data_IF_673066146656
#
_entry.id   IF_673066146656
#
_cell.length_a   1.000
_cell.length_b   1.000
_cell.length_c   1.000
_cell.angle_alpha   90.00
_cell.angle_beta   90.00
_cell.angle_gamma   90.00
#
_symmetry.space_group_name_H-M   'P 1'
#
loop_
_entity.id
_entity.type
_entity.pdbx_description
1 polymer ?
#
# COMPACT_ATOMS: atom_id res chain seq x y z
N UNK A 1 34.21 10.45 52.06
CA UNK A 1 34.05 9.08 51.10
C UNK A 1 32.76 9.00 50.76
N UNK A 2 32.10 10.08 49.88
CA UNK A 2 31.24 9.45 48.83
C UNK A 2 30.77 8.69 47.80
N UNK A 3 30.45 7.73 48.02
CA UNK A 3 30.36 7.05 46.89
C UNK A 3 29.43 7.50 45.83
N UNK A 4 29.70 7.94 44.65
CA UNK A 4 28.99 7.99 43.79
C UNK A 4 28.58 6.95 43.18
N UNK A 5 27.28 6.80 43.39
CA UNK A 5 26.52 5.94 42.72
C UNK A 5 26.76 6.41 40.99
N UNK A 6 27.42 5.76 39.85
CA UNK A 6 27.66 5.52 38.63
C UNK A 6 26.39 5.03 38.45
N UNK A 7 25.29 5.62 37.57
CA UNK A 7 23.81 4.95 36.84
C UNK A 7 24.43 3.59 36.08
N UNK A 8 23.94 2.38 36.30
CA UNK A 8 23.93 1.50 35.50
C UNK A 8 23.49 1.99 34.31
N UNK A 9 23.96 2.30 33.53
CA UNK A 9 23.98 2.30 31.73
C UNK A 9 23.42 1.06 31.77
N UNK A 10 22.25 0.55 31.00
CA UNK A 10 22.50 -0.68 30.42
C UNK A 10 23.40 -1.34 29.32
N UNK A 11 23.76 -2.12 29.15
CA UNK A 11 24.71 -2.66 27.92
C UNK A 11 23.89 -1.88 26.88
N UNK A 12 24.66 -1.78 25.91
CA UNK A 12 23.81 -1.48 24.41
C UNK A 12 23.54 -2.73 24.23
N UNK A 13 22.60 -2.72 23.68
CA UNK A 13 21.91 -4.51 23.07
C UNK A 13 21.10 -4.16 21.77
N UNK A 14 20.65 -5.56 21.65
CA UNK A 14 19.94 -4.91 19.62
C UNK A 14 18.66 -4.40 19.78
N UNK A 15 18.69 -2.98 19.27
CA UNK A 15 17.62 -1.62 19.05
C UNK A 15 16.82 -2.36 18.14
N UNK A 16 15.58 -1.80 18.56
CA UNK A 16 14.40 -2.36 16.85
C UNK A 16 13.76 -1.37 16.98
N UNK A 17 12.90 -0.57 16.45
CA UNK A 17 12.03 0.92 16.42
C UNK A 17 10.76 0.18 15.51
N UNK A 18 9.71 0.14 15.22
CA UNK A 18 8.30 0.09 14.63
C UNK A 18 7.22 1.16 15.20
N UNK A 19 6.73 1.54 13.64
CA UNK A 19 5.27 2.47 14.27
C UNK A 19 4.18 2.11 12.90
N UNK A 20 3.31 2.64 12.71
CA UNK A 20 2.19 2.35 12.22
C UNK A 20 1.33 3.59 12.19
N UNK A 21 0.31 3.78 11.55
CA UNK A 21 -0.38 5.04 11.07
C UNK A 21 -1.19 5.14 10.19
N UNK A 22 -2.38 5.29 10.36
CA UNK A 22 -3.60 4.86 9.18
C UNK A 22 -3.73 6.08 8.14
N UNK A 23 -4.30 7.42 8.92
CA UNK A 23 -4.24 8.59 7.96
C UNK A 23 -3.28 9.53 8.65
N UNK A 24 -2.60 9.90 7.32
CA UNK A 24 -1.20 11.10 7.12
C UNK A 24 -1.70 11.81 6.23
N UNK A 25 -0.79 13.08 6.43
CA UNK A 25 -0.83 14.30 5.35
C UNK A 25 -1.23 15.70 5.51
N UNK A 26 -1.41 16.35 4.68
CA UNK A 26 -2.32 17.54 4.53
C UNK A 26 -3.61 17.82 3.66
N UNK A 27 -4.22 18.39 4.57
CA UNK A 27 -5.78 18.45 4.01
C UNK A 27 -5.89 20.26 3.89
N UNK A 28 -5.96 20.57 2.99
CA UNK A 28 -6.53 22.29 2.64
C UNK A 28 -5.53 23.10 3.49
N UNK A 29 -4.05 22.82 3.44
CA UNK A 29 -3.06 23.58 4.53
C UNK A 29 -3.40 23.33 5.78
N UNK A 30 -4.16 22.42 6.40
CA UNK A 30 -3.99 22.04 7.67
C UNK A 30 -2.98 20.45 7.35
N UNK A 31 -2.24 20.51 8.71
CA UNK A 31 -1.55 18.99 8.50
C UNK A 31 -2.03 18.34 9.46
N UNK A 32 -2.33 17.31 9.04
CA UNK A 32 -2.65 15.98 10.18
C UNK A 32 -1.81 15.61 11.04
N UNK A 33 -0.72 15.73 10.70
CA UNK A 33 0.76 15.38 11.87
C UNK A 33 0.15 16.29 13.31
N UNK A 34 -0.27 17.50 13.19
CA UNK A 34 -0.54 18.20 14.25
C UNK A 34 -1.75 17.59 15.15
N UNK A 35 -2.56 16.46 14.45
CA UNK A 35 -3.51 16.02 15.48
C UNK A 35 -3.27 15.01 15.77
N UNK A 36 -3.44 14.99 17.08
CA UNK A 36 -2.77 14.01 18.55
C UNK A 36 -3.95 13.01 18.21
N UNK A 37 -5.20 12.95 17.95
CA UNK A 37 -6.29 11.85 17.72
C UNK A 37 -6.11 10.89 16.15
N UNK A 38 -5.39 11.69 15.32
CA UNK A 38 -4.76 10.77 14.23
C UNK A 38 -3.61 10.15 14.41
N UNK A 39 -2.75 10.85 15.53
CA UNK A 39 -1.24 10.12 15.72
C UNK A 39 -1.39 8.41 15.83
N UNK A 40 -0.25 8.07 15.34
CA UNK A 40 -0.25 6.41 15.20
C UNK A 40 0.73 5.87 15.92
N UNK A 41 1.19 4.41 16.39
CA UNK A 41 1.79 3.91 17.37
C UNK A 41 2.79 4.07 16.91
N UNK A 42 3.84 4.18 17.83
CA UNK A 42 5.43 4.21 17.89
C UNK A 42 6.19 3.70 18.92
N UNK A 43 6.81 2.12 18.84
CA UNK A 43 7.68 1.65 19.76
C UNK A 43 8.81 1.34 19.60
N UNK A 44 9.71 1.71 20.68
CA UNK A 44 11.27 0.86 20.35
C UNK A 44 10.95 0.39 21.76
N UNK A 45 12.28 -0.59 21.46
CA UNK A 45 12.89 -1.32 22.27
C UNK A 45 14.42 -1.52 22.09
N UNK A 46 14.88 -1.13 23.68
CA UNK A 46 16.51 -0.98 23.82
C UNK A 46 17.41 -2.24 24.19
N UNK A 47 17.08 -3.22 23.43
CA UNK A 47 17.94 -4.65 23.79
C UNK A 47 17.54 -4.83 24.94
N UNK A 48 15.69 -5.03 25.41
CA UNK A 48 15.12 -5.78 26.55
C UNK A 48 14.42 -6.95 25.84
N UNK A 49 14.78 -8.30 27.00
CA UNK A 49 14.48 -9.61 26.42
C UNK A 49 12.62 -9.56 26.07
N UNK A 50 12.42 -8.86 26.48
CA UNK A 50 10.73 -8.84 26.52
C UNK A 50 10.29 -7.05 25.59
N UNK A 51 8.93 -8.12 24.60
CA UNK A 51 8.89 -6.94 23.39
C UNK A 51 8.18 -5.76 23.66
N UNK A 52 8.66 -4.75 23.34
CA UNK A 52 7.60 -3.17 23.26
C UNK A 52 6.27 -3.40 22.28
N UNK A 53 5.21 -3.58 22.63
CA UNK A 53 3.86 -3.72 21.77
C UNK A 53 2.78 -2.60 22.12
N UNK A 54 2.96 -1.97 21.13
CA UNK A 54 1.29 -1.08 21.53
C UNK A 54 0.31 -1.18 20.05
N UNK A 55 -0.82 -0.89 20.45
CA UNK A 55 -2.04 -0.26 19.57
C UNK A 55 -2.77 0.72 19.63
N UNK A 56 -3.49 1.18 18.96
CA UNK A 56 -4.36 2.40 18.53
C UNK A 56 -5.33 2.40 17.46
N UNK A 57 -6.36 1.45 18.06
CA UNK A 57 -7.68 1.63 17.52
C UNK A 57 -8.20 3.37 17.28
N UNK A 58 -8.57 3.59 15.54
CA UNK A 58 -8.83 5.21 15.41
C UNK A 58 -9.89 5.06 15.48
N UNK A 59 -11.09 5.29 16.14
CA UNK A 59 -12.11 5.97 16.45
C UNK A 59 -12.73 6.91 15.28
N UNK A 60 -13.22 6.40 14.85
CA UNK A 60 -13.54 7.68 12.78
C UNK A 60 -14.55 8.37 13.08
N UNK A 61 -15.45 8.45 14.88
CA UNK A 61 -16.49 9.28 14.88
C UNK A 61 -15.63 10.30 15.52
N UNK A 62 -13.78 10.60 15.81
CA UNK A 62 -13.40 11.53 16.42
C UNK A 62 -13.01 12.68 14.60
N UNK A 63 -13.76 11.84 13.72
CA UNK A 63 -12.98 12.75 12.30
C UNK A 63 -14.30 13.97 12.26
N UNK A 64 -15.06 13.27 12.33
CA UNK A 64 -16.52 14.33 13.00
C UNK A 64 -15.91 16.12 13.48
N UNK A 65 -14.77 15.91 14.64
CA UNK A 65 -14.74 16.78 15.48
C UNK A 65 -13.66 17.33 14.99
N UNK A 66 -12.83 16.86 14.16
CA UNK A 66 -11.53 17.74 13.33
C UNK A 66 -12.08 18.25 12.21
N UNK A 67 -11.95 19.99 13.04
CA UNK A 67 -12.53 20.97 11.47
C UNK A 67 -11.28 21.60 10.69
N UNK A 68 -10.98 21.34 9.66
CA UNK A 68 -10.29 22.07 8.78
C UNK A 68 -10.40 23.22 8.54
N UNK A 69 -9.79 24.27 8.67
CA UNK A 69 -9.87 25.62 7.93
C UNK A 69 -9.24 26.35 6.44
N UNK A 70 -10.62 26.01 5.86
CA UNK A 70 -10.35 27.15 4.63
C UNK A 70 -10.29 28.04 4.15
N UNK A 71 -10.95 28.97 4.96
CA UNK A 71 -11.06 30.80 5.13
C UNK A 71 -11.14 30.65 6.56
N UNK A 72 -10.69 32.06 6.55
CA UNK A 72 -11.17 32.88 7.94
C UNK A 72 -12.13 32.37 8.76
N UNK A 73 -13.31 32.47 8.02
CA UNK A 73 -14.67 31.71 8.39
C UNK A 73 -15.10 30.39 7.85
N UNK A 74 -14.45 29.65 7.20
CA UNK A 74 -15.08 28.42 6.65
C UNK A 74 -14.28 27.28 7.19
N UNK A 75 -14.98 26.24 8.05
CA UNK A 75 -15.38 25.03 8.72
C UNK A 75 -15.50 24.22 8.44
N UNK A 76 -14.52 23.21 7.46
CA UNK A 76 -15.38 21.66 7.05
C UNK A 76 -14.80 20.97 8.04
N UNK A 77 -15.94 19.53 8.21
CA UNK A 77 -15.51 18.78 9.28
C UNK A 77 -14.38 17.66 8.18
N UNK A 78 -13.69 16.92 8.60
CA UNK A 78 -12.86 15.83 7.97
C UNK A 78 -13.63 14.96 7.54
N UNK A 79 -15.13 14.81 8.11
CA UNK A 79 -15.97 13.84 8.01
C UNK A 79 -16.48 14.21 6.22
N UNK A 80 -16.62 15.35 5.88
CA UNK A 80 -17.06 15.58 4.71
C UNK A 80 -16.23 15.79 3.22
N UNK A 81 -14.44 15.63 3.74
CA UNK A 81 -13.55 15.55 2.93
C UNK A 81 -13.24 13.78 3.09
N UNK A 82 -13.12 13.16 3.58
CA UNK A 82 -12.22 11.58 4.50
C UNK A 82 -13.32 11.15 5.01
N UNK A 83 -13.85 9.80 4.70
CA UNK A 83 -14.68 8.85 5.50
C UNK A 83 -13.79 7.78 5.70
N UNK A 84 -13.92 7.42 6.95
CA UNK A 84 -13.07 5.83 6.92
C UNK A 84 -13.68 5.04 8.01
N UNK A 85 -13.72 3.56 7.37
CA UNK A 85 -13.79 2.34 8.51
C UNK A 85 -12.95 3.07 9.56
N UNK A 86 -13.45 1.57 10.24
CA UNK A 86 -12.94 1.28 11.93
C UNK A 86 -11.94 0.54 11.92
N UNK A 87 -10.82 1.53 11.96
CA UNK A 87 -9.02 1.04 11.29
C UNK A 87 -8.01 0.58 13.31
N UNK A 88 -7.85 -0.27 12.77
CA UNK A 88 -6.45 -0.39 13.82
C UNK A 88 -5.26 -0.27 13.52
N UNK A 89 -4.28 0.48 14.45
CA UNK A 89 -2.47 0.34 14.01
C UNK A 89 -2.07 -0.11 15.60
N UNK A 90 -1.28 -0.96 14.98
CA UNK A 90 -0.38 -1.91 15.79
C UNK A 90 1.32 -1.58 15.40
N UNK A 91 2.03 -1.56 16.46
CA UNK A 91 3.53 -1.83 16.31
C UNK A 91 4.07 -2.87 17.47
N UNK A 92 5.30 -3.80 17.03
CA UNK A 92 6.02 -4.60 17.89
C UNK A 92 7.44 -4.68 17.97
N UNK A 93 8.38 -3.62 18.62
CA UNK A 93 9.73 -3.72 18.74
C UNK A 93 9.95 -5.23 19.62
N UNK A 94 11.05 -5.78 19.09
CA UNK A 94 11.39 -6.85 19.69
C UNK A 94 12.88 -6.91 19.91
N UNK A 95 13.53 -8.17 20.89
CA UNK A 95 14.97 -7.95 21.38
C UNK A 95 15.18 -8.47 19.64
N UNK A 96 16.61 -8.73 19.64
CA UNK A 96 17.47 -9.31 18.26
C UNK A 96 17.31 -8.30 17.03
N UNK A 97 16.76 -7.11 17.36
CA UNK A 97 17.20 -6.14 16.35
C UNK A 97 15.73 -6.56 15.01
N UNK A 98 14.44 -7.03 16.19
CA UNK A 98 13.57 -7.47 14.76
C UNK A 98 12.34 -6.05 15.11
N UNK A 99 11.59 -6.12 14.16
CA UNK A 99 10.58 -5.18 14.03
C UNK A 99 9.58 -5.31 13.57
N UNK A 100 8.02 -5.09 14.21
CA UNK A 100 7.08 -5.37 12.92
C UNK A 100 6.01 -4.19 13.25
N UNK A 101 5.27 -3.74 12.37
CA UNK A 101 4.36 -3.10 11.79
C UNK A 101 2.97 -3.35 11.05
N UNK A 102 1.85 -2.61 11.59
CA UNK A 102 0.68 -3.15 10.79
C UNK A 102 -0.44 -1.86 10.82
N UNK A 103 -1.23 -1.57 9.69
CA UNK A 103 -2.53 -0.80 9.98
C UNK A 103 -3.28 -1.33 9.04
N UNK A 104 -4.60 -0.63 9.46
CA UNK A 104 -5.79 -1.03 8.33
C UNK A 104 -6.40 -2.02 8.85
N UNK A 105 -7.14 -2.88 8.15
CA UNK A 105 -7.96 -4.19 8.57
C UNK A 105 -7.10 -5.25 9.38
N UNK A 106 -6.68 -4.74 10.77
CA UNK A 106 -5.69 -5.12 11.72
C UNK A 106 -6.52 -6.07 13.28
N UNK A 107 -6.51 -6.74 13.46
CA UNK A 107 -6.82 -6.92 14.33
C UNK A 107 -5.92 -6.34 15.79
N UNK A 108 -5.97 -6.39 17.16
CA UNK A 108 -5.12 -5.93 18.00
C UNK A 108 -4.28 -6.46 18.18
N UNK A 109 -3.95 -7.59 18.45
CA UNK A 109 -3.01 -8.54 18.04
C UNK A 109 -2.32 -8.81 17.02
N UNK A 110 -2.01 -7.70 16.11
CA UNK A 110 -1.22 -7.70 15.05
C UNK A 110 -2.33 -8.63 13.39
N UNK A 111 -2.76 -9.28 13.89
CA UNK A 111 -3.63 -10.05 13.02
C UNK A 111 -4.04 -9.33 11.66
N UNK A 112 -3.65 -9.44 10.65
CA UNK A 112 -4.51 -9.13 9.48
C UNK A 112 -5.73 -9.76 9.02
N UNK A 113 -6.67 -9.08 8.50
CA UNK A 113 -7.96 -9.82 7.95
C UNK A 113 -8.44 -9.05 6.96
N UNK A 114 -9.00 -10.21 6.16
CA UNK A 114 -9.22 -9.35 4.50
C UNK A 114 -10.87 -8.90 4.46
N UNK A 115 -11.14 -8.00 5.63
CA UNK A 115 -12.61 -7.39 5.49
C UNK A 115 -13.77 -8.00 5.63
N UNK A 116 -13.88 -9.46 5.77
CA UNK A 116 -15.20 -10.34 5.63
C UNK A 116 -15.98 -10.91 7.00
N UNK A 117 -15.08 -10.78 8.11
CA UNK A 117 -15.06 -11.50 9.18
C UNK A 117 -15.66 -9.73 10.12
N UNK A 118 -17.08 -10.55 10.89
CA UNK A 118 -17.66 -9.23 11.87
C UNK A 118 -16.58 -8.82 13.12
N UNK A 119 -16.07 -7.29 12.36
CA UNK A 119 -15.38 -6.33 13.38
C UNK A 119 -13.83 -5.69 12.52
N UNK A 120 -13.30 -5.80 11.24
CA UNK A 120 -12.77 -5.80 10.01
C UNK A 120 -13.32 -4.49 9.62
N UNK A 121 -12.46 -3.47 9.29
CA UNK A 121 -12.85 -2.30 8.65
C UNK A 121 -14.02 -1.96 7.90
N UNK A 122 -14.45 -0.70 7.50
CA UNK A 122 -15.75 -0.66 6.61
C UNK A 122 -14.70 0.76 5.22
N UNK A 123 -15.04 0.16 4.32
CA UNK A 123 -14.31 1.14 2.86
C UNK A 123 -14.26 2.50 3.27
N UNK A 124 -13.17 3.07 2.82
CA UNK A 124 -12.92 4.91 2.47
C UNK A 124 -13.69 5.40 1.67
N UNK A 125 -13.84 6.18 2.05
CA UNK A 125 -14.17 7.24 1.17
C UNK A 125 -13.96 8.68 0.45
N UNK A 126 -13.98 9.26 -0.30
CA UNK A 126 -13.12 10.44 -0.33
C UNK A 126 -14.06 11.69 -1.62
N UNK A 127 -14.32 12.15 -1.04
CA UNK A 127 -15.25 13.37 -1.45
C UNK A 127 -14.74 14.42 -2.12
N UNK A 128 -14.28 14.40 -3.07
CA UNK A 128 -13.78 15.87 -3.41
C UNK A 128 -14.31 16.71 -4.02
N UNK A 129 -15.73 16.79 -4.16
CA UNK A 129 -16.75 17.65 -4.85
C UNK A 129 -16.11 19.28 -4.17
N UNK A 130 -16.26 19.72 -2.81
CA UNK A 130 -15.90 21.06 -2.33
C UNK A 130 -14.76 21.58 -2.75
N UNK A 131 -13.73 20.35 -3.20
CA UNK A 131 -12.56 21.06 -3.48
C UNK A 131 -12.34 21.32 -5.02
N UNK A 132 -12.79 20.90 -6.07
CA UNK A 132 -12.72 20.80 -7.04
C UNK A 132 -12.74 22.02 -7.63
N UNK A 133 -12.94 23.29 -7.14
CA UNK A 133 -13.19 24.89 -7.10
C UNK A 133 -13.92 25.18 -8.59
N UNK A 134 -14.60 26.22 -9.14
CA UNK A 134 -15.30 27.10 -9.63
C UNK A 134 -15.22 27.50 -10.64
N UNK A 135 -13.45 27.06 -11.23
CA UNK A 135 -13.59 26.89 -12.70
C UNK A 135 -13.64 24.97 -13.15
N UNK A 136 -13.91 24.35 -12.47
CA UNK A 136 -14.25 22.80 -13.10
C UNK A 136 -15.70 22.45 -12.76
N UNK A 137 -16.17 23.31 -12.05
CA UNK A 137 -17.38 22.77 -12.25
C UNK A 137 -17.92 22.41 -13.24
N UNK A 138 -17.83 23.51 -14.41
CA UNK A 138 -18.31 23.27 -15.97
C UNK A 138 -18.46 22.18 -16.69
N UNK A 139 -17.11 21.50 -16.47
CA UNK A 139 -16.79 19.96 -16.98
C UNK A 139 -16.77 19.08 -15.84
N UNK A 140 -16.17 19.31 -14.47
CA UNK A 140 -16.49 18.10 -13.66
C UNK A 140 -17.24 18.34 -12.62
N UNK A 141 -18.49 17.95 -12.38
CA UNK A 141 -19.52 18.61 -11.62
C UNK A 141 -19.05 17.78 -9.71
N UNK A 142 -18.51 16.47 -9.85
CA UNK A 142 -17.68 15.83 -8.68
C UNK A 142 -16.96 14.96 -9.12
N UNK A 143 -15.95 14.42 -8.20
CA UNK A 143 -15.29 13.57 -8.32
C UNK A 143 -15.36 12.48 -6.77
N UNK A 144 -15.28 11.65 -6.84
CA UNK A 144 -15.33 10.53 -5.46
C UNK A 144 -14.58 9.25 -5.73
N UNK A 145 -13.56 9.11 -5.01
CA UNK A 145 -12.93 7.63 -4.24
C UNK A 145 -13.18 6.86 -3.60
N UNK A 146 -14.10 5.71 -4.16
CA UNK A 146 -14.17 4.42 -3.23
C UNK A 146 -13.27 3.75 -3.05
N UNK A 147 -12.90 3.37 -1.56
CA UNK A 147 -12.12 2.12 -1.45
C UNK A 147 -12.22 1.35 -0.82
N UNK A 148 -12.08 -0.24 -1.04
CA UNK A 148 -12.65 -1.01 0.29
C UNK A 148 -11.68 -0.73 1.17
N UNK A 149 -11.55 -2.17 1.99
CA UNK A 149 -10.36 -2.46 3.25
C UNK A 149 -9.37 -1.94 2.37
N UNK A 150 -8.22 -1.14 3.62
CA UNK A 150 -6.96 -1.02 2.92
C UNK A 150 -6.13 -1.41 4.33
N UNK A 151 -5.07 -1.83 4.06
CA UNK A 151 -4.32 -2.28 4.82
C UNK A 151 -2.60 -2.22 5.05
N UNK A 152 -1.32 -1.77 5.40
CA UNK A 152 -0.44 -2.06 4.93
C UNK A 152 0.29 -3.09 6.27
N UNK A 153 1.55 -3.65 5.77
CA UNK A 153 2.68 -4.31 6.98
C UNK A 153 3.89 -4.10 6.60
N UNK A 154 4.78 -4.04 7.59
CA UNK A 154 5.91 -3.75 7.41
C UNK A 154 6.93 -4.42 8.55
N UNK A 155 7.60 -5.21 8.01
CA UNK A 155 8.92 -6.43 8.86
C UNK A 155 10.25 -6.46 9.07
N UNK A 156 11.38 -6.05 9.92
CA UNK A 156 12.52 -6.55 9.55
C UNK A 156 13.19 -7.09 10.29
N UNK A 157 13.87 -7.93 10.39
CA UNK A 157 14.52 -8.65 10.84
C UNK A 157 15.84 -8.90 10.12
N UNK A 158 16.65 -9.93 11.33
CA UNK A 158 17.95 -9.84 10.90
C UNK A 158 18.60 -11.00 9.65
N UNK A 159 18.81 -11.07 9.29
CA UNK A 159 19.44 -12.32 8.08
C UNK A 159 21.09 -12.20 7.51
N UNK A 160 21.79 -13.21 9.03
CA UNK A 160 23.08 -13.17 9.09
C UNK A 160 23.86 -12.01 9.25
N UNK A 161 24.57 -11.12 8.55
CA UNK A 161 25.35 -9.88 9.11
C UNK A 161 24.14 -8.85 8.68
N UNK A 162 23.39 -8.92 7.50
CA UNK A 162 22.46 -8.15 7.30
C UNK A 162 21.16 -8.46 7.64
N UNK A 163 20.25 -7.55 7.18
CA UNK A 163 18.62 -7.19 7.56
C UNK A 163 18.09 -7.81 5.85
N UNK A 164 16.49 -8.42 6.61
CA UNK A 164 15.85 -8.51 5.62
C UNK A 164 14.42 -8.08 6.14
N UNK A 165 13.73 -7.46 4.73
CA UNK A 165 12.82 -6.35 4.65
C UNK A 165 11.41 -6.94 4.02
N UNK A 166 10.37 -7.15 5.00
CA UNK A 166 9.26 -7.61 4.19
C UNK A 166 8.52 -6.53 4.31
N UNK A 167 7.86 -6.07 3.10
CA UNK A 167 6.47 -5.12 3.03
C UNK A 167 5.67 -5.53 2.22
N UNK A 168 4.61 -5.44 2.71
CA UNK A 168 3.14 -5.88 2.65
C UNK A 168 2.11 -4.92 2.32
N UNK A 169 0.74 -4.76 1.38
CA UNK A 169 -0.03 -3.85 1.83
C UNK A 169 -1.58 -4.70 0.65
N UNK A 170 -2.41 -4.23 0.99
CA UNK A 170 -3.61 -4.84 0.93
C UNK A 170 -5.31 -3.86 0.34
N UNK A 171 -5.32 -3.77 -0.50
CA UNK A 171 -6.68 -2.67 -1.14
C UNK A 171 -7.69 -3.94 -1.59
N UNK A 172 -8.68 -4.04 -0.90
CA UNK A 172 -10.01 -4.81 -1.42
C UNK A 172 -10.47 -4.74 -2.69
N UNK A 173 -10.50 -3.47 -2.96
CA UNK A 173 -10.99 -3.03 -4.17
C UNK A 173 -11.14 -1.17 -4.07
N UNK A 174 -11.37 -0.60 -5.36
CA UNK A 174 -11.53 0.64 -5.80
C UNK A 174 -12.53 0.80 -6.76
N UNK A 175 -13.27 1.85 -6.70
CA UNK A 175 -14.24 2.89 -7.66
C UNK A 175 -13.71 4.15 -8.00
N UNK A 176 -13.60 4.48 -8.74
CA UNK A 176 -13.55 6.04 -9.01
C UNK A 176 -15.06 6.68 -9.80
N UNK A 177 -15.74 7.47 -8.99
CA UNK A 177 -16.95 8.37 -9.89
C UNK A 177 -16.75 9.83 -10.15
N UNK A 178 -16.71 10.21 -11.45
CA UNK A 178 -16.30 11.06 -11.81
C UNK A 178 -17.88 11.97 -12.76
N UNK A 179 -18.78 12.70 -12.17
CA UNK A 179 -19.80 13.50 -12.37
C UNK A 179 -19.57 14.22 -13.88
N UNK A 180 -19.89 13.84 -14.95
CA UNK A 180 -19.69 14.98 -15.63
C UNK A 180 -20.82 15.57 -16.32
N UNK A 181 -21.22 16.71 -16.30
CA UNK A 181 -22.37 17.33 -16.42
C UNK A 181 -23.14 17.47 -17.64
N UNK A 182 -21.94 17.37 -18.85
CA UNK A 182 -22.49 16.85 -19.86
C UNK A 182 -23.07 15.92 -20.19
N UNK A 183 -22.51 14.90 -19.83
CA UNK A 183 -23.15 13.26 -19.55
C UNK A 183 -24.69 12.88 -18.99
N UNK A 184 -24.90 13.97 -18.30
CA UNK A 184 -26.00 13.89 -17.44
C UNK A 184 -27.30 13.30 -18.04
N UNK A 185 -27.75 12.63 -19.39
CA UNK A 185 -28.63 11.85 -20.31
C UNK A 185 -27.94 10.81 -21.16
N UNK A 186 -26.92 10.08 -20.70
CA UNK A 186 -26.62 9.22 -20.89
C UNK A 186 -26.31 7.99 -20.11
N UNK A 187 -26.80 6.81 -20.36
CA UNK A 187 -26.13 5.35 -19.29
C UNK A 187 -25.76 4.79 -20.25
N UNK A 188 -24.56 4.34 -20.20
CA UNK A 188 -23.59 3.50 -21.18
C UNK A 188 -23.33 2.02 -20.24
N UNK A 189 -23.80 1.10 -20.52
CA UNK A 189 -23.15 -0.44 -19.54
C UNK A 189 -22.10 -0.94 -20.54
N UNK A 190 -21.28 -1.54 -21.06
CA UNK A 190 -20.12 -2.03 -21.31
C UNK A 190 -20.66 -3.63 -21.02
N UNK A 191 -21.64 -4.19 -20.44
CA UNK A 191 -21.48 -5.52 -19.73
C UNK A 191 -21.53 -5.57 -18.05
N UNK A 192 -21.74 -6.80 -17.52
CA UNK A 192 -22.10 -6.89 -15.83
C UNK A 192 -20.66 -6.49 -16.06
N UNK A 193 -19.39 -7.25 -16.66
CA UNK A 193 -18.27 -7.23 -15.74
C UNK A 193 -17.20 -6.33 -16.81
N UNK A 194 -17.65 -4.97 -17.17
CA UNK A 194 -17.55 -4.12 -17.36
C UNK A 194 -16.63 -3.02 -16.30
N UNK A 195 -14.95 -2.83 -16.89
CA UNK A 195 -14.57 -2.27 -15.99
C UNK A 195 -14.84 -0.66 -15.66
N UNK A 196 -15.55 0.00 -16.80
CA UNK A 196 -16.03 1.55 -17.21
C UNK A 196 -17.35 1.45 -17.31
N UNK A 197 -18.41 1.79 -16.71
CA UNK A 197 -19.93 2.47 -17.44
C UNK A 197 -20.09 4.33 -17.43
N UNK A 198 -20.84 4.57 -17.83
CA UNK A 198 -21.67 6.04 -17.35
C UNK A 198 -22.91 5.26 -16.74
N UNK A 199 -24.01 6.11 -15.80
CA UNK A 199 -25.02 5.76 -14.96
C UNK A 199 -25.14 7.22 -14.90
N UNK A 200 -26.57 7.79 -15.64
CA UNK A 200 -26.85 9.26 -14.58
C UNK A 200 -26.19 10.35 -15.13
N UNK A 201 -24.87 10.30 -15.78
CA UNK A 201 -23.83 11.36 -16.30
C UNK A 201 -22.83 11.31 -15.70
N UNK A 202 -23.21 10.01 -14.64
CA UNK A 202 -21.30 9.85 -13.55
C UNK A 202 -20.84 8.71 -14.65
N UNK A 203 -19.43 8.95 -14.70
CA UNK A 203 -18.36 7.46 -15.43
C UNK A 203 -17.73 7.06 -13.76
N UNK A 204 -18.27 5.62 -13.89
CA UNK A 204 -17.44 4.95 -13.20
C UNK A 204 -16.81 4.26 -13.89
N UNK A 205 -15.67 4.09 -13.11
CA UNK A 205 -14.30 3.32 -13.48
C UNK A 205 -14.04 2.44 -11.59
N UNK A 206 -13.99 1.25 -12.46
CA UNK A 206 -13.87 0.19 -11.28
C UNK A 206 -12.20 -0.12 -11.78
N UNK A 207 -11.31 0.19 -10.50
CA UNK A 207 -10.01 0.12 -10.35
C UNK A 207 -9.35 -1.05 -10.59
N UNK A 208 -10.22 -1.48 -9.65
CA UNK A 208 -10.11 -3.78 -9.74
C UNK A 208 -9.62 -4.31 -11.04
N UNK A 209 -11.52 -3.58 -11.19
CA UNK A 209 -11.43 -4.46 -12.70
C UNK A 209 -10.47 -3.82 -13.70
N UNK A 210 -10.24 -3.08 -13.58
CA UNK A 210 -9.14 -2.38 -14.92
C UNK A 210 -8.05 -2.63 -14.57
N UNK A 211 -7.00 -2.93 -13.49
CA UNK A 211 -5.58 -3.26 -13.47
C UNK A 211 -5.89 -4.50 -13.32
N UNK A 212 -6.60 -5.87 -13.58
CA UNK A 212 -6.60 -7.18 -13.06
C UNK A 212 -6.28 -6.95 -11.33
N UNK A 213 -6.42 -6.27 -10.51
CA UNK A 213 -5.94 -6.26 -8.86
C UNK A 213 -5.27 -5.28 -8.69
N UNK A 214 -5.64 -4.83 -7.44
CA UNK A 214 -4.71 -3.16 -6.92
C UNK A 214 -3.47 -4.44 -5.85
N UNK A 215 -3.39 -5.39 -5.85
CA UNK A 215 -2.69 -5.64 -5.01
C UNK A 215 -1.36 -6.38 -6.09
N UNK A 216 -0.36 -6.53 -5.56
CA UNK A 216 0.93 -7.04 -6.10
C UNK A 216 1.51 -6.16 -7.36
N UNK A 217 1.05 -4.57 -7.35
CA UNK A 217 1.15 -4.03 -8.00
C UNK A 217 2.78 -3.06 -7.90
N UNK A 218 3.52 -3.43 -8.69
CA UNK A 218 5.10 -2.49 -8.58
C UNK A 218 5.13 -1.41 -7.26
N UNK A 219 6.31 -1.10 -6.80
CA UNK A 219 6.09 0.11 -5.83
C UNK A 219 5.90 1.42 -6.50
N UNK A 220 5.31 2.25 -5.74
CA UNK A 220 5.23 3.80 -6.04
C UNK A 220 4.59 3.87 -7.52
N UNK A 221 3.21 2.63 -7.33
CA UNK A 221 2.37 2.30 -9.11
C UNK A 221 1.24 3.47 -9.32
N UNK A 222 1.15 4.67 -10.14
CA UNK A 222 0.44 5.66 -10.13
C UNK A 222 -0.96 4.86 -10.84
N UNK A 223 -2.20 4.82 -9.93
CA UNK A 223 -3.32 4.20 -10.82
C UNK A 223 -4.09 5.17 -11.45
N UNK A 224 -3.98 6.74 -10.95
CA UNK A 224 -4.98 7.58 -11.49
C UNK A 224 -3.38 8.72 -12.04
N UNK A 225 -3.69 8.93 -13.40
CA UNK A 225 -2.54 9.71 -13.57
C UNK A 225 -2.49 9.39 -14.99
N UNK A 226 -1.43 10.15 -15.92
CA UNK A 226 -1.55 10.28 -17.69
C UNK A 226 -1.92 8.91 -18.18
N UNK A 227 -1.52 7.66 -17.47
CA UNK A 227 -1.25 6.31 -17.53
C UNK A 227 -2.74 6.21 -18.27
N UNK A 228 -3.82 6.50 -16.76
CA UNK A 228 -5.18 6.05 -16.69
C UNK A 228 -5.66 6.67 -18.11
N UNK A 229 -5.77 7.65 -18.67
CA UNK A 229 -6.56 7.58 -19.69
C UNK A 229 -6.05 7.25 -21.15
N UNK A 230 -4.63 6.66 -21.25
CA UNK A 230 -4.09 6.06 -22.26
C UNK A 230 -4.84 4.75 -22.24
N UNK A 231 -4.93 3.97 -20.99
CA UNK A 231 -5.74 2.73 -20.69
C UNK A 231 -7.06 2.98 -21.90
N UNK A 232 -7.91 4.19 -21.15
CA UNK A 232 -9.71 4.28 -21.65
C UNK A 232 -9.49 4.52 -23.05
N UNK A 233 -8.43 5.17 -23.46
CA UNK A 233 -8.56 5.47 -24.85
C UNK A 233 -8.39 4.31 -25.94
N UNK A 234 -7.17 3.28 -25.35
CA UNK A 234 -7.01 1.78 -25.76
C UNK A 234 -8.64 0.90 -26.18
N UNK A 235 -9.34 0.97 -24.74
CA UNK A 235 -10.53 0.08 -24.05
C UNK A 235 -11.77 0.56 -25.47
N UNK A 236 -11.39 1.87 -25.45
CA UNK A 236 -12.85 3.10 -26.45
C UNK A 236 -12.58 2.72 -27.53
N UNK A 237 -10.90 2.52 -27.75
CA UNK A 237 -10.49 2.39 -29.71
C UNK A 237 -10.60 0.82 -30.13
N UNK A 238 -10.63 -0.04 -29.01
CA UNK A 238 -10.97 -1.47 -28.96
C UNK A 238 -12.55 -1.64 -29.28
N UNK A 239 -13.40 -1.22 -28.33
CA UNK A 239 -14.11 -1.35 -28.33
C UNK A 239 -15.47 -0.83 -30.07
N UNK A 240 -14.64 0.51 -30.02
CA UNK A 240 -15.46 1.24 -31.15
C UNK A 240 -14.89 0.52 -32.54
N UNK A 241 -13.46 -0.09 -32.51
CA UNK A 241 -13.02 -1.23 -33.20
C UNK A 241 -14.08 -2.20 -33.50
N UNK A 242 -14.48 -2.84 -32.90
CA UNK A 242 -15.65 -4.24 -32.91
C UNK A 242 -17.21 -3.45 -33.38
N UNK A 243 -17.32 -2.08 -32.67
CA UNK A 243 -18.81 -1.69 -33.21
C UNK A 243 -18.47 -1.19 -34.73
N UNK A 244 -17.26 -1.18 -35.59
CA UNK A 244 -16.84 -0.97 -36.69
C UNK A 244 -16.39 0.63 -37.29
N UNK A 245 -16.03 0.86 -38.12
CA UNK A 245 -15.27 2.32 -38.30
C UNK A 245 -16.55 2.77 -38.60
N UNK A 246 -17.31 2.73 -39.08
CA UNK A 246 -18.88 3.79 -38.97
C UNK A 246 -19.58 4.52 -37.64
N UNK A 247 -19.05 3.72 -36.71
CA UNK A 247 -19.51 4.18 -35.37
C UNK A 247 -18.39 5.03 -34.74
N UNK A 248 -17.07 4.84 -35.23
CA UNK A 248 -15.82 5.67 -34.46
C UNK A 248 -15.70 7.04 -35.65
N UNK A 249 -16.04 6.82 -36.30
CA UNK A 249 -16.01 8.26 -37.12
C UNK A 249 -17.48 9.12 -36.81
N UNK A 250 -18.44 8.71 -36.43
CA UNK A 250 -19.58 8.94 -36.07
C UNK A 250 -19.55 9.76 -34.63
N UNK A 251 -18.53 9.05 -33.57
CA UNK A 251 -18.25 10.10 -32.19
C UNK A 251 -16.95 10.70 -32.37
N UNK A 252 -15.90 10.50 -33.35
CA UNK A 252 -14.91 11.36 -33.22
C UNK A 252 -15.78 12.63 -34.16
N UNK A 253 -16.98 12.62 -35.25
CA UNK A 253 -17.70 13.46 -35.26
C UNK A 253 -18.46 14.31 -34.24
N UNK A 254 -18.58 13.97 -33.67
CA UNK A 254 -19.13 14.42 -32.32
C UNK A 254 -18.12 14.85 -30.88
N UNK A 255 -17.22 15.00 -31.38
CA UNK A 255 -15.96 15.46 -30.52
C UNK A 255 -15.54 14.88 -29.35
N UNK A 256 -15.80 13.61 -28.81
CA UNK A 256 -15.31 12.47 -28.81
C UNK A 256 -14.21 12.45 -27.47
N UNK A 257 -13.30 12.35 -28.54
CA UNK A 257 -12.23 12.69 -28.57
C UNK A 257 -11.62 13.92 -28.08
N UNK A 258 -11.71 15.19 -28.33
CA UNK A 258 -11.83 16.66 -27.65
C UNK A 258 -12.49 16.07 -26.31
N UNK A 259 -13.29 16.20 -25.94
CA UNK A 259 -14.21 15.59 -24.48
C UNK A 259 -13.12 14.66 -23.61
N UNK A 260 -12.55 13.82 -23.99
CA UNK A 260 -11.63 12.22 -23.59
C UNK A 260 -10.27 12.91 -23.20
N UNK A 261 -9.96 13.82 -23.88
CA UNK A 261 -8.29 14.51 -23.83
C UNK A 261 -8.68 15.57 -22.83
N UNK A 262 -9.65 16.72 -23.29
CA UNK A 262 -9.84 17.37 -22.03
C UNK A 262 -9.97 17.16 -20.73
N UNK A 263 -11.02 15.91 -20.42
CA UNK A 263 -11.37 15.32 -19.13
C UNK A 263 -9.93 14.66 -18.61
N UNK A 264 -9.27 14.27 -19.51
CA UNK A 264 -7.91 13.70 -19.44
C UNK A 264 -6.90 14.88 -18.65
N UNK A 265 -7.03 15.55 -19.35
CA UNK A 265 -6.06 17.09 -18.75
C UNK A 265 -6.41 17.15 -17.59
N UNK A 266 -7.92 17.32 -16.89
CA UNK A 266 -7.96 17.96 -16.52
C UNK A 266 -8.41 17.50 -15.03
N UNK A 267 -8.43 15.93 -14.97
CA UNK A 267 -8.61 14.72 -14.05
C UNK A 267 -6.74 14.82 -13.55
N UNK A 268 -5.92 14.21 -14.45
CA UNK A 268 -4.76 14.46 -14.04
C UNK A 268 -4.14 15.64 -13.57
N UNK A 269 -4.23 17.21 -13.91
CA UNK A 269 -3.84 18.08 -13.18
C UNK A 269 -4.24 18.07 -11.95
N UNK A 270 -5.40 17.15 -11.28
CA UNK A 270 -6.12 17.26 -10.14
C UNK A 270 -5.94 16.32 -9.21
N UNK A 271 -5.82 15.35 -9.92
CA UNK A 271 -5.59 13.93 -8.98
C UNK A 271 -4.69 13.15 -9.53
N UNK A 272 -3.67 12.43 -8.39
CA UNK A 272 -3.02 11.76 -8.43
C UNK A 272 -3.49 10.73 -7.59
N UNK A 273 -3.60 9.37 -7.61
CA UNK A 273 -3.32 8.15 -7.16
C UNK A 273 -2.63 7.12 -7.11
N UNK A 274 -1.64 6.93 -6.37
CA UNK A 274 -0.29 6.00 -6.18
C UNK A 274 -0.36 4.79 -5.07
N UNK A 275 -0.08 3.93 -5.51
CA UNK A 275 -0.36 2.53 -4.47
C UNK A 275 0.85 2.24 -4.01
N UNK A 276 0.92 1.14 -3.27
CA UNK A 276 2.48 0.52 -3.00
C UNK A 276 3.33 1.50 -2.54
N UNK A 277 3.04 2.34 -1.79
CA UNK A 277 3.90 3.91 -1.89
C UNK A 277 4.91 3.44 -0.91
N UNK A 278 6.25 3.71 -1.57
CA UNK A 278 7.55 3.13 -0.68
C UNK A 278 8.48 4.25 -1.04
N UNK A 279 8.98 5.12 -0.47
CA UNK A 279 9.88 6.45 -0.38
C UNK A 279 11.31 5.92 -0.70
N UNK A 280 11.73 4.75 -0.89
CA UNK A 280 12.83 4.00 -0.80
C UNK A 280 12.99 3.30 -2.01
N UNK A 281 11.98 3.01 -2.69
CA UNK A 281 12.00 2.22 -3.81
C UNK A 281 11.78 3.57 -4.98
N UNK A 282 12.07 2.73 -6.70
CA UNK A 282 12.36 3.90 -7.91
C UNK A 282 10.72 4.13 -7.83
N UNK A 283 10.13 5.30 -8.34
CA UNK A 283 8.81 5.38 -9.07
C UNK A 283 8.38 4.23 -10.12
N UNK A 284 7.71 2.98 -10.15
CA UNK A 284 6.78 2.38 -11.14
C UNK A 284 6.75 2.83 -12.03
N UNK A 285 6.55 4.19 -12.03
CA UNK A 285 5.31 5.02 -13.31
C UNK A 285 4.09 4.74 -13.06
N UNK A 286 3.15 4.98 -14.11
CA UNK A 286 1.60 4.56 -14.51
C UNK A 286 1.32 3.38 -14.41
N UNK A 287 0.29 2.71 -13.37
CA UNK A 287 -0.01 1.29 -13.81
C UNK A 287 -0.11 1.18 -15.31
N UNK A 288 0.00 -0.28 -15.62
CA UNK A 288 -0.25 -0.78 -16.78
C UNK A 288 -1.26 -2.32 -16.77
N UNK A 289 -2.10 -2.53 -17.10
CA UNK A 289 -2.97 -4.11 -17.08
C UNK A 289 -1.85 -4.76 -17.07
N UNK A 290 -1.13 -4.96 -17.83
CA UNK A 290 0.39 -6.20 -18.21
C UNK A 290 1.22 -5.63 -16.91
N UNK A 291 1.31 -4.95 -15.97
CA UNK A 291 2.54 -4.81 -15.01
C UNK A 291 2.15 -5.86 -13.74
N UNK A 292 1.15 -6.23 -13.86
CA UNK A 292 1.01 -7.75 -12.95
C UNK A 292 1.96 -8.58 -12.71
N UNK A 293 3.08 -9.04 -11.95
CA UNK A 293 3.62 -10.40 -11.06
C UNK A 293 5.19 -10.40 -11.32
N UNK A 294 6.20 -9.20 -10.90
CA UNK A 294 7.23 -9.43 -10.09
C UNK A 294 7.79 -8.63 -9.14
N UNK A 295 6.61 -8.65 -8.01
CA UNK A 295 7.16 -7.68 -6.67
C UNK A 295 7.62 -8.98 -5.85
N UNK A 296 9.46 -8.86 -5.27
CA UNK A 296 9.42 -9.25 -4.42
C UNK A 296 9.19 -8.80 -3.02
N UNK A 297 7.98 -9.18 -2.98
CA UNK A 297 8.26 -8.52 -1.18
C UNK A 297 8.91 -8.81 0.07
N UNK A 298 10.19 -9.24 0.04
CA UNK A 298 11.04 -9.68 0.53
C UNK A 298 12.21 -9.05 -0.36
N UNK A 299 13.33 -8.36 0.63
CA UNK A 299 14.67 -7.77 0.05
C UNK A 299 15.47 -7.82 1.04
N UNK A 300 16.72 -8.56 0.47
CA UNK A 300 17.79 -8.00 1.63
C UNK A 300 17.78 -6.77 1.77
N UNK A 301 18.42 -6.03 2.65
CA UNK A 301 18.83 -5.02 3.15
C UNK A 301 19.87 -4.88 4.00
N UNK A 302 21.15 -4.28 2.94
CA UNK A 302 22.43 -3.96 3.80
C UNK A 302 22.66 -2.87 5.04
N UNK A 303 21.57 -2.47 4.96
CA UNK A 303 21.28 -1.46 6.25
C UNK A 303 20.37 -1.53 7.12
N UNK A 304 20.15 -1.01 7.68
CA UNK A 304 19.00 -1.07 9.33
C UNK A 304 18.49 0.45 9.30
N UNK A 305 18.48 1.16 7.81
CA UNK A 305 17.26 2.62 8.08
C UNK A 305 16.14 1.85 7.99
N UNK A 306 15.35 3.23 8.05
CA UNK A 306 14.07 3.19 8.15
C UNK A 306 13.62 2.92 6.58
N UNK A 307 12.12 1.45 6.96
CA UNK A 307 11.43 1.10 5.56
C UNK A 307 10.19 0.81 5.77
N UNK A 308 9.78 2.26 4.74
CA UNK A 308 8.24 1.87 4.76
C UNK A 308 7.22 1.15 3.86
N UNK A 309 6.28 1.39 4.07
CA UNK A 309 5.14 1.36 3.09
C UNK A 309 3.57 1.54 3.42
N UNK A 310 3.51 2.46 2.61
CA UNK A 310 1.83 2.29 2.72
C UNK A 310 1.32 2.25 1.69
N UNK A 311 -0.22 1.69 1.37
CA UNK A 311 -0.99 1.29 0.72
C UNK A 311 -1.46 2.12 -0.42
N UNK A 312 -1.38 3.30 0.04
CA UNK A 312 -2.32 4.34 -0.67
C UNK A 312 -1.70 5.70 -0.69
N UNK A 313 -1.56 6.85 -1.57
CA UNK A 313 -1.18 8.08 -1.79
C UNK A 313 -2.49 8.71 -1.99
N UNK A 314 -3.18 9.25 -1.89
CA UNK A 314 -3.86 10.71 -2.89
C UNK A 314 -3.50 11.74 -2.64
N UNK A 315 -3.66 12.60 -3.57
CA UNK A 315 -2.78 14.05 -3.92
C UNK A 315 -4.27 14.61 -4.84
N UNK A 316 -4.69 15.76 -3.96
CA UNK A 316 -5.20 16.73 -5.06
C UNK A 316 -4.54 17.74 -5.45
N UNK A 317 -4.39 18.17 -6.62
CA UNK A 317 -3.39 18.81 -7.33
C UNK A 317 -4.10 19.91 -8.42
N UNK A 318 -5.30 20.62 -7.79
CA UNK A 318 -6.06 21.49 -8.10
C UNK A 318 -5.52 22.49 -8.05
N UNK A 319 -4.64 23.69 -8.17
CA UNK A 319 -5.17 24.92 -8.14
C UNK A 319 -5.03 26.12 -6.92
N UNK A 320 -5.43 25.05 -5.92
CA UNK A 320 -5.52 25.93 -4.32
C UNK A 320 -4.48 26.67 -4.26
N UNK A 321 -4.97 28.26 -4.24
CA UNK A 321 -4.22 28.73 -3.58
C UNK A 321 -3.92 28.60 -1.66
N UNK A 322 -4.91 27.61 -1.04
CA UNK A 322 -5.22 27.39 0.24
C UNK A 322 -4.33 25.67 0.71
N UNK A 323 -3.16 25.74 -0.14
CA UNK A 323 -2.90 24.18 -0.22
C UNK A 323 -3.51 23.18 -0.45
N UNK A 324 -3.25 22.74 -1.28
CA UNK A 324 -3.86 21.03 -1.97
C UNK A 324 -4.15 20.13 -0.74
N UNK A 325 -4.32 18.67 -1.41
CA UNK A 325 -5.43 17.38 -0.24
C UNK A 325 -3.84 17.01 -0.58
N UNK A 326 -2.85 16.24 0.40
CA UNK A 326 -2.02 15.23 0.37
C UNK A 326 -2.16 14.14 0.97
N UNK A 327 -2.97 12.84 1.18
CA UNK A 327 -3.31 12.04 2.10
C UNK A 327 -2.51 10.72 1.55
N UNK A 328 -2.01 10.16 2.83
CA UNK A 328 -1.28 8.72 2.75
C UNK A 328 -2.21 8.03 3.69
N UNK A 329 -2.51 6.89 3.07
CA UNK A 329 -3.25 5.75 3.58
C UNK A 329 -2.73 4.64 4.07
N UNK A 330 -2.87 3.86 5.90
CA UNK A 330 -2.23 2.74 6.12
C UNK A 330 -0.47 2.56 5.78
N UNK A 331 0.28 3.48 6.45
CA UNK A 331 1.44 3.72 6.41
C UNK A 331 2.14 3.05 7.97
N UNK A 332 3.04 2.02 7.38
CA UNK A 332 3.72 0.94 8.26
C UNK A 332 5.12 1.14 8.01
N UNK A 333 5.79 0.95 9.20
CA UNK A 333 6.94 1.26 9.01
C UNK A 333 7.98 0.83 10.21
N UNK A 334 9.28 0.70 10.06
CA UNK A 334 9.96 -0.63 10.76
C UNK A 334 11.87 0.09 10.68
N UNK A 335 12.37 -0.09 12.03
CA UNK A 335 13.84 0.32 11.71
C UNK A 335 13.71 2.29 12.03
N UNK A 336 15.19 2.74 12.38
CA UNK A 336 16.31 1.85 12.13
C UNK A 336 16.71 0.43 13.57
N UNK A 337 17.08 -0.02 12.90
CA UNK A 337 17.24 -1.48 13.92
C UNK A 337 18.77 -1.49 14.19
N UNK A 338 19.11 -1.99 15.49
CA UNK A 338 20.82 -2.32 15.32
C UNK A 338 21.35 -3.43 15.95
N UNK A 339 21.83 -4.56 15.33
CA UNK A 339 22.56 -5.47 16.24
C UNK A 339 23.73 -4.70 16.69
N UNK A 340 23.99 -5.35 18.53
CA UNK A 340 25.18 -5.70 18.90
C UNK A 340 26.45 -5.99 18.67
N UNK A 341 27.18 -5.97 17.88
CA UNK A 341 28.09 -6.92 17.31
C UNK A 341 29.07 -7.32 18.90
N UNK A 342 28.54 -6.74 20.04
CA UNK A 342 29.26 -7.34 20.61
C UNK A 342 30.59 -7.07 21.28
N UNK A 343 31.54 -6.14 20.41
CA UNK A 343 32.82 -5.40 20.51
C UNK A 343 32.64 -4.64 21.81
N UNK A 344 32.82 -5.77 23.33
CA UNK A 344 33.12 -4.60 23.90
C UNK A 344 34.15 -4.04 23.70
N UNK A 345 33.46 -2.13 24.08
CA UNK A 345 34.65 -1.33 24.22
C UNK A 345 35.69 -1.85 24.98
N UNK A 346 36.64 -2.20 24.56
CA UNK A 346 37.69 -2.16 25.46
C UNK A 346 38.25 -0.65 25.93
N UNK A 347 37.70 -0.42 26.99
CA UNK A 347 37.54 1.13 27.50
C UNK A 347 39.47 1.00 28.29
N UNK A 348 40.29 1.66 27.16
CA UNK A 348 41.56 2.12 26.96
C UNK A 348 41.39 2.60 28.61
N UNK A 349 41.93 1.74 29.64
CA UNK A 349 42.42 2.56 30.61
C UNK A 349 43.41 3.39 30.60
N UNK A 350 42.60 4.92 30.44
CA UNK A 350 43.50 5.91 30.77
C UNK A 350 43.93 5.95 32.07
N UNK A 351 44.99 5.14 32.48
CA UNK A 351 45.70 5.46 33.46
C UNK A 351 45.48 6.78 34.03
N UNK A 352 45.03 7.37 34.79
CA UNK A 352 45.05 9.03 35.78
C UNK A 352 46.23 8.27 36.52
N UNK A 353 47.40 8.86 36.04
CA UNK A 353 48.67 8.78 36.75
C UNK A 353 48.44 10.31 37.39
N UNK A 354 48.01 9.77 38.54
CA UNK A 354 47.82 10.91 39.58
C UNK A 354 48.98 11.28 40.15
N UNK A 355 49.67 12.20 39.84
CA UNK A 355 50.91 12.88 40.19
C UNK A 355 50.64 13.69 41.44
N UNK A 356 50.51 12.61 42.24
CA UNK A 356 50.74 13.92 43.74
C UNK A 356 51.65 14.83 44.35
N UNK A 357 52.04 15.54 43.72
CA UNK A 357 52.82 16.16 43.89
C UNK A 357 52.53 17.19 45.35
N UNK A 358 53.46 16.24 46.97
CA UNK A 358 53.15 16.80 47.71
C UNK A 358 54.63 17.91 48.25
N UNK A 359 54.25 19.21 48.10
CA UNK A 359 55.06 20.03 48.67
C UNK A 359 55.26 19.90 50.47
N UNK A 360 56.70 19.05 50.23
CA UNK A 360 56.72 19.22 52.33
C UNK A 360 58.07 20.24 52.29
N UNK A 361 57.48 21.35 52.90
CA UNK A 361 58.13 22.64 53.50
C UNK A 361 59.01 22.26 54.64
N UNK A 362 60.62 22.50 54.62
CA UNK A 362 61.31 21.91 55.55
C UNK A 362 61.58 21.98 57.02
N UNK A 363 61.97 20.58 58.10
CA UNK A 363 62.32 20.64 59.31
C UNK A 363 63.36 19.86 58.97
N UNK A 364 64.41 20.01 59.40
CA UNK A 364 65.97 19.29 59.84
C UNK A 364 65.63 18.34 61.24
N UNK A 365 65.34 17.16 60.69
CA UNK A 365 65.78 16.52 62.38
C UNK A 365 66.43 15.21 61.78
N UNK A 366 67.87 15.00 61.95
CA UNK A 366 68.70 13.89 62.53
C UNK A 366 68.15 13.18 63.02
N UNK A 367 68.15 11.86 62.57
CA UNK A 367 68.33 10.29 63.60
C UNK A 367 68.54 9.12 62.71
N UNK A 368 69.65 8.76 63.15
CA UNK A 368 70.35 7.55 62.42
C UNK A 368 69.53 6.08 62.49
N UNK A 369 69.88 5.11 62.06
CA UNK A 369 70.27 3.95 62.66
C UNK A 369 68.64 1.98 62.32
N UNK A 370 68.97 1.84 60.99
CA UNK A 370 68.33 -0.01 61.13
C UNK A 370 67.34 -0.28 62.02
N UNK A 371 66.51 -0.87 61.04
CA UNK A 371 65.64 -2.08 61.55
C UNK A 371 64.85 -3.05 60.33
N UNK A 372 65.70 -3.80 60.08
CA UNK A 372 64.90 -5.01 59.74
C UNK A 372 64.47 -5.32 58.62
N UNK A 373 64.65 -6.38 57.73
CA UNK A 373 63.54 -7.13 56.56
C UNK A 373 63.21 -8.39 57.35
N UNK A 374 61.50 -8.24 57.28
CA UNK A 374 61.32 -9.09 58.02
C UNK A 374 59.99 -9.87 56.29
N UNK A 375 60.65 -11.07 56.25
CA UNK A 375 59.90 -12.05 54.87
C UNK A 375 58.28 -12.31 55.28
N UNK A 376 57.16 -12.16 53.94
CA UNK A 376 56.46 -13.11 54.40
C UNK A 376 56.47 -13.77 53.08
N UNK A 377 56.63 -15.13 53.03
CA UNK A 377 56.69 -16.55 51.87
C UNK A 377 55.32 -17.03 51.82
N UNK A 378 55.24 -17.44 50.40
CA UNK A 378 54.37 -18.26 49.78
C UNK A 378 52.84 -17.91 49.67
N UNK A 379 52.35 -18.93 49.20
CA UNK A 379 52.18 -19.63 47.05
C UNK A 379 52.01 -18.76 46.00
N UNK A 380 51.99 -19.40 45.12
CA UNK A 380 51.77 -20.85 44.65
C UNK A 380 50.47 -21.39 44.17
N UNK A 381 50.77 -21.24 42.51
CA UNK A 381 49.88 -21.75 41.76
C UNK A 381 50.63 -21.89 40.49
N UNK A 382 51.41 -22.83 39.50
CA UNK A 382 51.62 -22.68 38.27
C UNK A 382 50.22 -23.86 37.47
N UNK A 383 49.79 -23.43 36.91
CA UNK A 383 48.97 -24.50 35.73
C UNK A 383 48.86 -23.98 34.60
N UNK A 384 50.01 -25.12 33.68
CA UNK A 384 50.05 -24.94 32.09
C UNK A 384 49.38 -25.78 31.92
N UNK A 385 47.93 -25.84 30.61
CA UNK A 385 47.70 -26.55 29.74
C UNK A 385 47.40 -26.15 28.30
N UNK A 386 48.27 -26.65 27.20
CA UNK A 386 47.99 -27.09 26.77
C UNK A 386 46.80 -27.36 25.70
N UNK A 387 47.52 -26.81 24.59
CA UNK A 387 46.63 -26.44 23.13
C UNK A 387 45.92 -28.38 22.82
N UNK A 388 44.94 -28.78 22.74
CA UNK A 388 44.60 -29.87 21.46
C UNK A 388 43.01 -29.17 21.46
N UNK A 389 43.32 -29.92 19.79
CA UNK A 389 42.65 -29.73 18.93
C UNK A 389 41.81 -31.14 18.32
N UNK A 390 40.83 -31.53 19.10
CA UNK A 390 40.41 -32.91 19.00
C UNK A 390 39.46 -32.64 17.68
N UNK A 391 39.08 -32.67 16.47
CA UNK A 391 38.26 -32.94 15.63
C UNK A 391 37.19 -34.08 15.58
N UNK A 392 36.20 -33.68 15.49
CA UNK A 392 34.81 -34.62 15.48
C UNK A 392 34.37 -34.39 13.74
N UNK A 393 34.71 -35.36 12.89
CA UNK A 393 34.00 -35.57 11.72
C UNK A 393 32.97 -36.55 11.99
N UNK A 394 31.92 -36.08 11.77
CA UNK A 394 30.32 -37.22 11.20
C UNK A 394 30.36 -36.89 10.12
N UNK A 395 30.70 -37.79 9.15
CA UNK A 395 30.37 -38.11 8.29
C UNK A 395 29.26 -38.98 8.03
N UNK A 396 28.86 -39.62 6.92
CA UNK A 396 27.90 -40.35 6.19
C UNK A 396 26.32 -39.97 7.10
N UNK A 397 25.13 -40.32 6.05
CA UNK A 397 25.13 -41.04 4.33
C UNK A 397 24.08 -39.85 3.30
N UNK A 398 24.46 -40.23 2.28
CA UNK A 398 23.78 -39.74 1.31
C UNK A 398 22.38 -40.45 1.03
N UNK A 399 21.97 -39.41 0.31
CA UNK A 399 20.48 -40.32 -0.39
C UNK A 399 20.64 -39.34 -1.96
N UNK A 400 20.94 -40.08 -2.69
CA UNK A 400 21.16 -40.00 -4.46
C UNK A 400 19.39 -39.73 -4.71
N UNK A 401 18.72 -39.46 -4.87
CA UNK A 401 17.60 -39.36 -5.66
C UNK A 401 18.11 -39.21 -7.36
N UNK A 402 18.20 -40.06 -8.12
CA UNK A 402 18.51 -40.58 -9.57
C UNK A 402 17.13 -40.86 -10.53
N UNK A 403 16.85 -39.71 -11.11
CA UNK A 403 16.26 -41.01 -13.04
C UNK A 403 14.86 -41.27 -12.64
N UNK A 404 14.02 -40.38 -13.40
CA UNK A 404 12.67 -41.00 -14.52
C UNK A 404 12.52 -40.20 -15.39
N UNK A 405 13.32 -39.79 -16.70
CA UNK A 405 12.81 -39.73 -17.84
C UNK A 405 11.97 -41.04 -18.31
N UNK A 406 10.60 -41.39 -18.95
CA UNK A 406 10.02 -42.27 -19.70
C UNK A 406 9.20 -41.37 -20.58
N UNK A 407 9.98 -41.44 -21.87
CA UNK A 407 8.93 -41.27 -22.99
C UNK A 407 8.75 -42.57 -23.22
N UNK A 408 7.16 -42.90 -23.74
CA UNK A 408 6.75 -44.06 -24.63
C UNK A 408 5.73 -43.72 -24.99
N UNK A 409 4.89 -43.68 -26.29
CA UNK A 409 4.25 -44.52 -26.65
C UNK A 409 3.23 -45.70 -26.17
N UNK A 410 1.75 -45.96 -26.41
CA UNK A 410 1.22 -46.63 -27.09
C UNK A 410 0.17 -46.86 -27.22
N UNK A 411 -0.49 -47.70 -28.15
CA UNK A 411 -2.09 -47.40 -28.34
C UNK A 411 -2.62 -48.79 -27.56
N UNK A 412 -3.74 -48.54 -27.28
CA UNK A 412 -4.87 -49.87 -27.54
C UNK A 412 -6.57 -49.42 -27.64
N UNK A 413 -6.99 -49.52 -29.14
CA UNK A 413 -8.04 -49.55 -29.40
C UNK A 413 -9.03 -50.09 -27.95
N UNK A 414 -10.50 -49.45 -28.26
CA UNK A 414 -11.61 -50.83 -27.57
C UNK A 414 -12.59 -49.89 -28.76
N UNK A 415 -12.84 -50.74 -29.97
CA UNK A 415 -14.35 -50.39 -30.64
C UNK A 415 -14.88 -51.37 -29.64
N UNK A 416 -16.49 -50.71 -28.87
CA UNK A 416 -17.82 -50.87 -29.08
C UNK A 416 -18.79 -50.52 -29.93
N UNK A 417 -19.13 -51.13 -30.73
CA UNK A 417 -20.28 -50.64 -31.67
C UNK A 417 -21.91 -51.11 -31.13
N UNK A 418 -22.59 -50.42 -30.67
CA UNK A 418 -23.82 -50.66 -30.51
C UNK A 418 -25.14 -49.65 -31.00
N UNK A 419 -25.17 -50.30 -32.29
CA UNK A 419 -26.44 -49.87 -33.49
C UNK A 419 -27.56 -50.01 -32.76
N UNK A 420 -28.18 -49.35 -32.92
CA UNK A 420 -30.12 -49.28 -32.71
C UNK A 420 -30.59 -47.93 -33.47
N UNK A 421 -30.64 -48.09 -34.96
CA UNK A 421 -31.81 -47.16 -35.82
C UNK A 421 -33.22 -46.67 -35.28
N UNK A 422 -33.99 -45.99 -35.12
CA UNK A 422 -34.74 -45.54 -34.65
C UNK A 422 -35.53 -44.44 -35.26
N UNK A 423 -36.55 -44.53 -36.76
CA UNK A 423 -37.13 -43.54 -37.07
C UNK A 423 -38.06 -42.42 -36.97
N UNK A 424 -38.07 -41.27 -37.42
CA UNK A 424 -39.77 -40.69 -37.86
C UNK A 424 -39.58 -39.53 -37.21
N UNK A 425 -39.39 -38.49 -38.10
CA UNK A 425 -40.26 -37.14 -38.49
C UNK A 425 -40.44 -36.22 -37.36
N UNK A 426 -40.52 -35.00 -37.69
CA UNK A 426 -40.84 -34.02 -36.51
C UNK A 426 -40.94 -32.82 -36.88
N UNK A 427 -40.17 -32.20 -37.87
CA UNK A 427 -40.10 -30.36 -38.52
C UNK A 427 -39.45 -30.12 -37.23
N UNK A 428 -38.18 -30.46 -37.95
CA UNK A 428 -37.19 -29.04 -38.06
C UNK A 428 -37.02 -28.26 -39.13
N UNK A 429 -37.25 -27.16 -38.70
CA UNK A 429 -37.09 -25.50 -39.38
C UNK A 429 -35.88 -25.63 -39.93
N UNK A 430 -35.37 -25.10 -41.16
CA UNK A 430 -34.07 -24.59 -41.40
C UNK A 430 -33.69 -23.50 -40.55
N UNK A 431 -32.29 -23.98 -39.67
CA UNK A 431 -31.84 -23.01 -39.04
C UNK A 431 -31.25 -21.80 -39.51
N UNK A 432 -31.85 -20.99 -40.05
CA UNK A 432 -30.82 -19.48 -40.52
C UNK A 432 -30.28 -19.07 -39.20
N UNK A 433 -29.16 -19.09 -39.37
CA UNK A 433 -28.14 -19.21 -38.42
C UNK A 433 -28.17 -18.01 -37.97
N UNK A 434 -28.49 -16.83 -37.65
CA UNK A 434 -29.04 -15.43 -36.74
C UNK A 434 -29.06 -15.48 -35.63
N UNK A 435 -27.62 -15.94 -34.67
CA UNK A 435 -28.49 -15.74 -33.92
C UNK A 435 -29.14 -14.53 -33.08
N UNK A 436 -29.61 -14.86 -31.97
CA UNK A 436 -30.93 -14.32 -31.14
C UNK A 436 -30.40 -13.05 -30.88
N UNK A 437 -28.95 -12.39 -30.84
CA UNK A 437 -28.50 -11.03 -30.24
C UNK A 437 -28.26 -10.49 -31.80
N UNK A 438 -28.62 -10.46 -33.06
CA UNK A 438 -29.23 -9.86 -33.94
C UNK A 438 -30.02 -9.44 -34.25
N UNK A 439 -30.93 -10.29 -34.08
CA UNK A 439 -32.65 -9.53 -34.17
C UNK A 439 -33.09 -8.78 -32.91
N UNK A 440 -31.97 -8.90 -31.91
CA UNK A 440 -32.22 -7.84 -30.36
C UNK A 440 -32.06 -6.69 -31.02
N UNK A 441 -30.69 -6.78 -31.53
CA UNK A 441 -30.24 -5.19 -32.07
C UNK A 441 -31.20 -4.80 -33.60
N UNK A 442 -31.38 -5.22 -34.32
CA UNK A 442 -32.35 -4.60 -35.19
C UNK A 442 -33.82 -4.76 -34.84
N UNK A 443 -34.11 -4.99 -33.67
CA UNK A 443 -35.08 -4.74 -32.64
C UNK A 443 -34.87 -3.43 -31.90
N UNK A 444 -33.71 -3.23 -31.66
CA UNK A 444 -33.38 -1.86 -31.11
C UNK A 444 -33.05 -0.75 -31.43
N UNK A 445 -32.78 -0.89 -32.84
CA UNK A 445 -32.59 -0.23 -33.60
C UNK A 445 -33.97 0.57 -34.51
N UNK A 446 -35.17 -0.42 -34.45
CA UNK A 446 -36.00 0.14 -35.00
C UNK A 446 -36.89 1.07 -33.76
N UNK A 447 -37.22 0.41 -32.62
CA UNK A 447 -37.78 0.76 -31.53
C UNK A 447 -36.62 2.61 -31.26
N UNK A 448 -35.40 2.40 -31.50
CA UNK A 448 -34.98 4.15 -31.79
C UNK A 448 -34.98 4.65 -32.71
N UNK A 449 -34.88 4.12 -34.24
CA UNK A 449 -35.67 5.10 -35.29
C UNK A 449 -37.40 5.47 -35.50
N UNK A 450 -38.12 4.45 -34.34
CA UNK A 450 -39.15 5.19 -34.52
C UNK A 450 -39.54 6.22 -33.13
N UNK A 451 -38.70 6.27 -31.86
CA UNK A 451 -38.59 7.13 -31.17
C UNK A 451 -38.26 8.76 -31.71
N UNK A 452 -37.07 8.34 -32.35
CA UNK A 452 -37.13 10.24 -33.26
C UNK A 452 -37.64 9.98 -33.80
N UNK A 453 -38.62 9.79 -34.71
CA UNK A 453 -39.77 9.91 -35.63
C UNK A 453 -40.78 10.74 -35.45
N UNK A 454 -41.18 9.82 -34.07
CA UNK A 454 -42.54 9.96 -33.17
C UNK A 454 -42.07 12.13 -32.09
N UNK A 455 -40.52 11.83 -31.92
CA UNK A 455 -40.39 13.26 -31.14
C UNK A 455 -40.08 14.36 -32.22
N UNK A 456 -39.95 14.10 -33.87
CA UNK A 456 -40.09 14.99 -34.54
C UNK A 456 -41.22 15.54 -34.96
N UNK A 457 -42.34 14.76 -35.14
CA UNK A 457 -43.76 14.60 -35.66
C UNK A 457 -44.19 15.60 -34.41
N UNK A 458 -43.96 15.21 -32.88
CA UNK A 458 -44.35 16.28 -31.99
C UNK A 458 -44.23 17.36 -31.84
N UNK A 459 -43.03 18.11 -32.47
CA UNK A 459 -42.04 19.41 -32.30
C UNK A 459 -43.35 20.68 -33.38
N UNK A 460 -43.93 19.31 -34.63
CA UNK A 460 -44.93 20.25 -35.41
C UNK A 460 -46.40 20.55 -35.64
N UNK A 461 -46.66 20.13 -34.39
CA UNK A 461 -47.85 20.24 -33.77
C UNK A 461 -48.34 21.07 -32.86
N UNK A 462 -47.07 22.02 -32.42
CA UNK A 462 -47.31 23.12 -31.46
C UNK A 462 -47.34 24.32 -31.94
N UNK A 463 -47.73 24.71 -32.75
CA UNK A 463 -48.21 26.19 -33.22
C UNK A 463 -48.84 27.00 -34.12
N UNK A 464 -50.21 26.73 -33.55
CA UNK A 464 -51.31 27.72 -33.71
C UNK A 464 -52.63 27.39 -33.03
N UNK A 465 -52.96 28.42 -32.32
CA UNK A 465 -54.23 28.63 -32.07
C UNK A 465 -54.05 29.65 -30.76
N UNK A 466 -54.71 30.98 -31.38
CA UNK A 466 -54.92 32.26 -30.90
C UNK A 466 -55.34 32.67 -29.24
#
# INVERSE_FOLDING_TARGET
>A
MGAWLTPAAAAEGDESRAGARFLDGTVLGTDLDEIAELAGVEVENLGQAEPVTDANPLDVTLLDSININIEPNLQIPLSDIIKLGAVNQWATAEDNATSHAATGAVADNGGIGTGVEAGFPGNATFDLTDLLGEGLTDTIADVELELGAVSSEAHLEPSGDDFEVTRDYEIAGGELRVTIPLLGSLDLSLGEDAAIWIEDGTLHIDLDALFEGLNDLPPNTELIGPGLFDILDDLLGELLGELGEGLGDLLGDLGVDDLTDGLAEALTDILSVKVNVQPDQPDAGAATPTTARTAANVEAAATSETYSVAALQVTLLGGLENGGVSVTLAESHVGPNHKDDGEETEVEGTETETETETEVEGTEVETETETEVEGTEVEGTETETETEVEGTETEVDGTEVDGTETEADADADADADGNEDGNEDGGELPDTGAGSSQLLILGLGLVLAGGIAAYAVSRRRGLTVE
#
